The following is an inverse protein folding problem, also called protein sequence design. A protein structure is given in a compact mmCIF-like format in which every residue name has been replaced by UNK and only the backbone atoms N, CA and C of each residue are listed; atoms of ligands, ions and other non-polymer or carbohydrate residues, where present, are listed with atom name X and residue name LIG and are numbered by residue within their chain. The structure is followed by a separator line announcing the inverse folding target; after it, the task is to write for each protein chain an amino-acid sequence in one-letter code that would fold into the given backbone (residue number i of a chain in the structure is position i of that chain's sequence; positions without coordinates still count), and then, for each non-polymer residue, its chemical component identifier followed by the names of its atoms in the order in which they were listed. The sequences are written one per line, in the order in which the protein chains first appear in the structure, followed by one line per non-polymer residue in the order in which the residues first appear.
data_IF_892570926870
#
_entry.id   IF_892570926870
#
_cell.length_a   1.000
_cell.length_b   1.000
_cell.length_c   1.000
_cell.angle_alpha   90.00
_cell.angle_beta   90.00
_cell.angle_gamma   90.00
#
_symmetry.space_group_name_H-M   'P 1'
#
loop_
_entity.id
_entity.type
_entity.pdbx_description
1 polymer ?
#
# COMPACT_ATOMS: atom_id res chain seq x y z
N UNK A 1 -0.89 -5.60 -14.56
CA UNK A 1 -0.95 -5.43 -12.98
C UNK A 1 -2.13 -4.77 -12.72
N UNK A 2 -3.40 -4.62 -11.87
CA UNK A 2 -3.70 -4.32 -11.50
C UNK A 2 -3.45 -3.26 -10.10
N UNK A 3 -3.83 -1.68 -9.68
CA UNK A 3 -3.40 -1.38 -8.03
C UNK A 3 -3.69 -2.24 -7.39
N UNK A 4 -4.48 -3.29 -7.36
CA UNK A 4 -5.26 -4.18 -6.41
C UNK A 4 -4.13 -5.67 -5.76
N UNK A 5 -3.67 -5.91 -7.01
CA UNK A 5 -2.78 -6.80 -7.43
C UNK A 5 -1.61 -7.00 -6.93
N UNK A 6 -1.26 -5.39 -7.17
CA UNK A 6 -0.15 -4.87 -6.48
C UNK A 6 0.26 -4.79 -4.95
N UNK A 7 -0.89 -3.93 -5.02
CA UNK A 7 -1.01 -3.82 -3.13
C UNK A 7 -0.99 -5.22 -2.65
N UNK A 8 -1.80 -5.87 -2.94
CA UNK A 8 -2.04 -7.68 -2.13
C UNK A 8 -0.60 -8.20 -2.19
N UNK A 9 0.09 -8.15 -3.54
CA UNK A 9 1.33 -8.67 -3.60
C UNK A 9 2.20 -8.00 -2.64
N UNK A 10 2.52 -6.68 -2.39
CA UNK A 10 3.15 -6.03 -1.26
C UNK A 10 2.77 -6.63 -0.07
N UNK A 11 1.84 -6.69 0.27
CA UNK A 11 1.08 -7.25 1.70
C UNK A 11 1.88 -8.18 1.65
N UNK A 12 1.49 -9.58 0.93
CA UNK A 12 2.16 -10.49 0.85
C UNK A 12 3.82 -10.61 1.21
N UNK A 13 4.41 -10.35 0.31
CA UNK A 13 6.09 -10.18 0.41
C UNK A 13 6.23 -9.64 1.58
N UNK A 14 5.52 -8.44 2.22
CA UNK A 14 5.94 -8.03 3.48
C UNK A 14 5.38 -8.82 4.78
N UNK A 15 4.04 -9.04 5.14
CA UNK A 15 3.66 -10.30 5.66
C UNK A 15 4.10 -11.62 6.00
N UNK A 16 4.31 -11.77 5.16
CA UNK A 16 4.57 -13.32 5.04
C UNK A 16 3.37 -14.41 4.82
N UNK A 17 2.06 -13.92 4.68
CA UNK A 17 0.85 -14.31 4.73
C UNK A 17 0.13 -14.35 3.70
N UNK A 18 -1.14 -14.48 3.07
CA UNK A 18 -1.65 -14.49 1.59
C UNK A 18 -3.08 -13.32 2.84
N UNK A 19 -3.48 -12.48 1.61
CA UNK A 19 -4.44 -11.19 1.86
C UNK A 19 -5.66 -12.44 2.06
N UNK A 20 -6.42 -12.11 2.72
CA UNK A 20 -7.79 -12.97 3.34
C UNK A 20 -8.88 -11.48 2.53
N UNK A 21 -8.31 -10.03 2.86
CA UNK A 21 -9.62 -9.41 2.65
C UNK A 21 -8.78 -7.54 2.13
N UNK A 22 -9.48 -7.44 1.16
CA UNK A 22 -9.16 -5.76 0.29
C UNK A 22 -10.26 -5.33 0.58
N UNK A 23 -9.95 -4.03 1.32
CA UNK A 23 -11.28 -2.92 1.15
C UNK A 23 -10.65 -1.34 1.10
N UNK A 24 -11.38 -0.55 0.07
CA UNK A 24 -11.17 0.44 -0.26
C UNK A 24 -11.53 1.30 1.21
N UNK A 25 -10.60 2.35 1.85
CA UNK A 25 -10.69 3.10 2.58
C UNK A 25 -11.10 4.74 2.09
N UNK A 26 -12.56 5.27 2.89
CA UNK A 26 -13.26 6.30 2.45
C UNK A 26 -11.84 7.65 1.87
N UNK A 27 -12.06 8.33 1.05
CA UNK A 27 -11.10 9.08 0.22
C UNK A 27 -11.11 10.76 1.15
N UNK A 28 -10.06 11.08 1.61
CA UNK A 28 -9.72 11.90 2.47
C UNK A 28 -9.76 13.13 2.03
N UNK A 29 -10.07 12.94 0.72
CA UNK A 29 -9.89 14.61 -0.56
C UNK A 29 -8.41 14.35 -0.61
N UNK A 30 -8.13 13.89 -0.92
CA UNK A 30 -6.12 13.62 -1.25
C UNK A 30 -6.46 12.92 -2.65
N UNK A 31 -5.24 12.74 -3.51
CA UNK A 31 -5.10 12.34 -4.67
C UNK A 31 -4.56 10.87 -4.04
N UNK A 32 -4.65 10.49 -3.01
CA UNK A 32 -4.00 9.13 -2.54
C UNK A 32 -5.03 8.05 -2.67
N UNK A 33 -5.09 7.09 -2.40
CA UNK A 33 -6.45 6.17 -2.29
C UNK A 33 -5.84 4.98 -1.37
N UNK A 34 -6.10 4.72 -0.23
CA UNK A 34 -6.40 3.93 0.61
C UNK A 34 -6.90 2.51 0.73
N UNK A 35 -5.90 1.65 1.15
CA UNK A 35 -6.90 0.44 0.78
C UNK A 35 -6.42 -0.18 2.40
N UNK A 36 -7.10 -1.16 3.22
CA UNK A 36 -7.16 -1.99 3.75
C UNK A 36 -6.95 -3.28 3.51
N UNK A 37 -5.71 -4.02 3.70
CA UNK A 37 -5.30 -5.34 3.61
C UNK A 37 -5.46 -6.27 4.97
N UNK A 38 -5.70 -7.24 5.45
CA UNK A 38 -5.81 -8.00 6.02
C UNK A 38 -5.62 -9.82 5.73
N UNK A 39 -4.85 -9.90 6.37
CA UNK A 39 -4.52 -11.75 6.48
C UNK A 39 -5.20 -12.21 7.46
N UNK A 40 -4.51 -13.79 7.90
CA UNK A 40 -4.74 -14.25 8.97
C UNK A 40 -3.99 -13.73 10.04
N UNK A 41 -3.10 -13.25 10.63
CA UNK A 41 -2.40 -12.39 11.43
C UNK A 41 -1.97 -11.13 11.67
N UNK A 42 -1.93 -10.73 10.64
CA UNK A 42 -1.68 -9.34 10.07
C UNK A 42 -2.36 -8.22 8.92
N UNK A 43 -2.74 -7.19 9.67
CA UNK A 43 -3.15 -6.03 8.75
C UNK A 43 -1.98 -4.79 8.42
N UNK A 44 -2.37 -4.27 7.22
CA UNK A 44 -1.96 -3.22 7.27
C UNK A 44 -2.73 -2.46 5.98
N UNK A 45 -2.61 -0.45 5.98
CA UNK A 45 -2.98 -0.38 5.31
C UNK A 45 -1.97 0.39 3.70
N UNK A 46 -2.58 -0.62 2.86
CA UNK A 46 -1.72 -0.24 1.23
C UNK A 46 -2.01 1.48 1.18
N UNK A 47 -1.40 2.16 0.56
CA UNK A 47 -1.30 3.35 -0.14
C UNK A 47 -0.85 3.68 -1.26
N UNK A 48 -1.72 4.27 -2.28
CA UNK A 48 -1.60 4.15 -3.87
C UNK A 48 -1.99 5.41 -4.26
N UNK A 49 -0.86 6.08 -5.00
CA UNK A 49 -0.83 7.69 -5.65
C UNK A 49 -0.33 7.49 -7.15
N UNK A 50 -1.84 7.93 -7.73
CA UNK A 50 -1.78 7.81 -9.01
C UNK A 50 -0.76 9.33 -9.69
N UNK A 51 -0.15 10.17 -8.76
CA UNK A 51 0.48 11.10 -9.59
C UNK A 51 2.12 10.60 -9.15
N UNK A 52 2.72 9.66 -10.25
CA UNK A 52 4.22 9.63 -10.15
C UNK A 52 5.71 10.53 -9.77
N UNK A 53 5.55 11.94 -9.44
CA UNK A 53 6.11 12.66 -9.76
C UNK A 53 6.32 13.06 -8.31
N UNK A 54 5.52 13.33 -7.22
CA UNK A 54 5.65 13.22 -5.74
C UNK A 54 6.06 12.32 -5.04
N UNK A 55 6.45 10.77 -5.72
CA UNK A 55 6.73 9.76 -5.06
C UNK A 55 8.50 10.12 -4.29
N UNK A 56 9.28 10.95 -5.53
CA UNK A 56 10.96 11.07 -4.98
C UNK A 56 10.68 12.06 -3.98
N UNK A 57 10.00 12.77 -3.16
CA UNK A 57 10.37 13.73 -2.31
C UNK A 57 10.19 13.11 -0.78
N UNK A 58 9.62 12.28 -0.94
CA UNK A 58 9.54 11.22 0.84
C UNK A 58 10.52 10.64 1.28
N UNK A 59 12.14 10.45 0.19
CA UNK A 59 12.90 9.48 0.28
C UNK A 59 13.94 9.53 1.32
N UNK A 60 13.84 10.66 1.83
CA UNK A 60 14.76 11.39 3.09
C UNK A 60 14.94 11.07 4.36
N UNK A 61 13.87 10.14 5.09
CA UNK A 61 14.06 9.94 6.21
C UNK A 61 13.70 8.60 7.34
N UNK A 62 12.88 7.98 6.47
CA UNK A 62 12.31 6.63 7.26
C UNK A 62 12.68 4.67 6.19
N UNK A 63 13.54 4.10 7.26
CA UNK A 63 13.38 2.90 6.57
C UNK A 63 12.09 2.21 6.48
N UNK A 64 11.20 2.23 5.57
CA UNK A 64 10.18 1.44 5.12
C UNK A 64 10.33 1.20 3.97
N UNK A 65 10.29 -0.47 3.46
CA UNK A 65 9.97 -1.33 2.52
C UNK A 65 9.40 -0.55 1.27
N UNK A 66 9.46 -0.34 0.38
CA UNK A 66 8.86 0.21 -0.54
C UNK A 66 8.96 -0.46 -1.87
N UNK A 67 7.97 -1.25 -3.11
CA UNK A 67 8.01 -0.73 -4.06
C UNK A 67 7.46 -0.27 -5.33
N UNK A 68 8.12 0.41 -5.78
CA UNK A 68 7.85 1.51 -6.49
C UNK A 68 6.63 2.54 -6.67
N UNK A 69 5.44 2.12 -6.15
CA UNK A 69 4.24 3.37 -5.93
C UNK A 69 3.47 2.91 -4.52
N UNK A 70 3.43 1.95 -3.84
CA UNK A 70 2.75 0.94 -2.99
C UNK A 70 3.69 1.40 -1.76
N UNK A 71 2.55 1.82 -0.32
CA UNK A 71 3.12 2.03 0.51
C UNK A 71 2.51 1.10 1.93
N UNK A 72 2.79 0.44 2.87
CA UNK A 72 2.48 0.15 3.93
C UNK A 72 2.70 0.62 5.07
N UNK A 73 1.63 0.86 5.36
CA UNK A 73 1.75 1.76 6.78
C UNK A 73 1.05 1.04 8.06
#
# INVERSE_FOLDING_TARGET
MTKEESLIKLFEDWAGEKALKFSPLPESGSYREYYRISGPGKVAIGAYNSDKKENRAFWMHRKFHRLSEYLLI
#
